data_IF_477145742478
#
_entry.id   IF_477145742478
#
_cell.length_a   1.000
_cell.length_b   1.000
_cell.length_c   1.000
_cell.angle_alpha   90.00
_cell.angle_beta   90.00
_cell.angle_gamma   90.00
#
_symmetry.space_group_name_H-M   'P 1'
#
loop_
_entity.id
_entity.type
_entity.pdbx_description
1 polymer ?
#
# COMPACT_ATOMS: atom_id res chain seq x y z
N UNK A 1 0.24 -10.59 23.04
CA UNK A 1 1.66 -9.54 23.41
C UNK A 1 2.35 -9.55 22.63
N UNK A 2 3.40 -10.45 22.44
CA UNK A 2 4.45 -10.50 21.30
C UNK A 2 4.10 -10.32 19.69
N UNK A 3 2.47 -10.31 19.55
CA UNK A 3 2.63 -10.25 17.80
C UNK A 3 2.35 -8.67 17.89
N UNK A 4 1.74 -8.22 19.02
CA UNK A 4 1.49 -6.48 18.84
C UNK A 4 2.69 -5.60 19.03
N UNK A 5 3.87 -6.17 20.03
CA UNK A 5 5.24 -5.94 19.94
C UNK A 5 5.66 -6.24 18.67
N UNK A 6 5.90 -6.77 18.17
CA UNK A 6 6.37 -7.39 16.71
C UNK A 6 6.47 -5.99 15.77
N UNK A 7 4.86 -6.31 15.12
CA UNK A 7 4.05 -5.44 14.37
C UNK A 7 4.28 -3.41 15.20
N UNK A 8 4.65 -2.97 16.80
CA UNK A 8 4.90 -1.74 16.55
C UNK A 8 6.71 -1.38 16.49
N UNK A 9 7.18 -2.32 16.94
CA UNK A 9 8.80 -2.22 16.48
C UNK A 9 8.84 -2.35 15.18
N UNK A 10 8.24 -2.80 14.24
CA UNK A 10 8.38 -3.17 12.75
C UNK A 10 8.12 -1.65 12.30
N UNK A 11 6.37 -1.16 12.53
CA UNK A 11 6.13 0.23 12.30
C UNK A 11 7.42 1.80 12.67
N UNK A 12 8.05 1.18 13.92
CA UNK A 12 8.74 2.30 14.54
C UNK A 12 9.43 2.06 13.49
N UNK A 13 10.56 1.12 13.29
CA UNK A 13 11.60 0.78 12.65
C UNK A 13 11.75 1.54 11.07
N UNK A 14 9.92 0.98 10.21
CA UNK A 14 9.86 2.01 9.15
C UNK A 14 10.05 3.79 8.99
N UNK A 15 9.99 4.29 10.32
CA UNK A 15 8.96 5.61 10.63
C UNK A 15 10.91 6.21 10.35
N UNK A 16 11.50 5.45 11.41
CA UNK A 16 12.78 6.23 11.65
C UNK A 16 13.44 5.63 10.36
N UNK A 17 13.44 4.81 9.55
CA UNK A 17 14.23 4.70 7.75
C UNK A 17 13.93 5.85 6.74
N UNK A 18 12.14 6.04 7.31
CA UNK A 18 11.64 7.11 6.35
C UNK A 18 12.33 8.40 6.54
N UNK A 19 12.60 8.79 8.11
CA UNK A 19 13.32 10.09 8.93
C UNK A 19 14.62 9.90 8.05
N UNK A 20 15.33 8.64 8.50
CA UNK A 20 16.77 9.03 7.81
C UNK A 20 16.97 9.43 6.51
N UNK A 21 15.87 9.15 5.49
CA UNK A 21 16.05 9.52 4.11
C UNK A 21 15.69 11.12 4.28
N UNK A 22 15.27 12.11 5.01
CA UNK A 22 15.24 13.16 4.64
C UNK A 22 16.63 14.26 4.44
N UNK A 23 17.50 13.79 5.01
CA UNK A 23 18.83 14.73 4.72
C UNK A 23 19.51 13.96 3.20
N UNK A 24 18.97 12.97 3.04
CA UNK A 24 19.52 12.85 1.09
C UNK A 24 18.11 13.19 0.49
N UNK A 25 16.99 13.36 0.61
CA UNK A 25 15.78 14.34 -0.05
C UNK A 25 16.73 15.90 -0.14
N UNK A 26 17.03 16.74 0.91
CA UNK A 26 17.14 17.83 0.73
C UNK A 26 18.55 18.04 0.36
N UNK A 27 19.59 17.19 0.14
CA UNK A 27 21.10 17.10 -0.84
C UNK A 27 20.43 16.57 -2.14
N UNK A 28 19.57 16.63 -2.47
CA UNK A 28 19.54 15.91 -3.77
C UNK A 28 18.43 15.98 -4.41
N UNK A 29 17.63 16.89 -4.12
CA UNK A 29 16.00 17.61 -4.19
C UNK A 29 15.78 19.13 -3.85
N UNK A 30 15.65 20.06 -5.32
CA UNK A 30 15.41 21.13 -4.65
C UNK A 30 14.10 21.66 -3.58
N UNK A 31 14.20 22.49 -3.36
CA UNK A 31 12.71 22.90 -2.01
C UNK A 31 11.74 22.66 -3.09
N UNK A 32 11.36 22.98 -4.29
CA UNK A 32 10.62 23.15 -5.41
C UNK A 32 10.35 21.39 -5.34
N UNK A 33 11.77 20.89 -5.96
CA UNK A 33 10.85 19.37 -6.39
C UNK A 33 10.27 18.26 -4.76
N UNK A 34 10.98 18.37 -3.79
CA UNK A 34 10.28 18.14 -2.65
C UNK A 34 8.79 18.72 -2.48
N UNK A 35 8.56 20.04 -3.34
CA UNK A 35 7.08 20.50 -2.37
C UNK A 35 6.59 19.80 -3.53
N UNK A 36 6.79 19.79 -4.52
CA UNK A 36 5.58 19.29 -5.45
C UNK A 36 6.07 17.27 -5.28
N UNK A 37 6.67 16.61 -5.15
CA UNK A 37 6.37 15.68 -4.42
C UNK A 37 5.78 15.29 -3.15
N UNK A 38 5.62 16.39 -2.19
CA UNK A 38 5.02 16.28 -0.70
C UNK A 38 3.07 16.66 -0.94
N UNK A 39 3.27 17.84 -2.48
CA UNK A 39 1.69 17.88 -2.92
C UNK A 39 1.16 16.75 -3.39
N UNK A 40 1.76 15.91 -4.23
CA UNK A 40 1.40 14.47 -4.14
C UNK A 40 0.59 13.64 -3.32
N UNK A 41 1.64 13.32 -2.09
CA UNK A 41 1.40 12.56 -1.16
C UNK A 41 0.27 13.22 -0.50
N UNK A 42 0.25 14.70 -0.09
CA UNK A 42 -0.91 15.27 0.47
C UNK A 42 -1.95 15.25 -0.19
N UNK A 43 -2.11 15.38 -1.56
CA UNK A 43 -3.12 15.11 -1.98
C UNK A 43 -3.76 13.53 -2.08
N UNK A 44 -3.08 12.36 -2.20
CA UNK A 44 -3.42 10.91 -2.16
C UNK A 44 -3.86 10.67 -0.94
N UNK A 45 -3.13 11.60 0.38
CA UNK A 45 -4.04 11.22 1.65
C UNK A 45 -5.47 11.78 1.70
N UNK A 46 -5.62 12.92 1.27
CA UNK A 46 -6.93 13.54 1.04
C UNK A 46 -7.99 12.51 0.32
N UNK A 47 -7.33 12.48 -1.09
CA UNK A 47 -8.73 11.92 -1.96
C UNK A 47 -8.90 10.38 -1.41
N UNK A 48 -7.68 9.40 -1.36
CA UNK A 48 -8.22 8.21 -1.03
C UNK A 48 -9.25 8.19 0.02
N UNK A 49 -9.11 8.58 1.28
CA UNK A 49 -10.32 7.65 2.22
C UNK A 49 -11.27 8.40 1.57
N UNK A 50 -11.50 9.18 0.55
CA UNK A 50 -12.89 10.07 0.21
C UNK A 50 -13.00 8.82 -0.93
N UNK A 51 -12.44 8.56 -2.32
CA UNK A 51 -13.00 7.95 -3.29
C UNK A 51 -12.99 6.60 -2.80
N UNK A 52 -12.20 5.90 -1.86
CA UNK A 52 -12.84 4.50 -1.53
C UNK A 52 -13.46 4.22 -0.28
N UNK A 53 -14.08 5.62 0.56
CA UNK A 53 -15.19 5.35 1.45
C UNK A 53 -14.67 4.91 2.82
N UNK A 54 -13.16 4.61 2.53
CA UNK A 54 -12.41 3.57 3.75
C UNK A 54 -12.66 2.27 3.91
N UNK A 55 -12.73 2.11 2.52
CA UNK A 55 -13.78 0.29 2.55
C UNK A 55 -12.23 -0.35 3.28
N UNK A 56 -11.18 -0.20 2.79
CA UNK A 56 -10.24 -0.79 3.91
C UNK A 56 -10.74 -1.67 5.02
N UNK A 57 -10.64 -0.19 5.97
CA UNK A 57 -11.21 -0.49 7.39
C UNK A 57 -12.72 -1.76 7.76
N UNK A 58 -13.43 -1.13 6.58
CA UNK A 58 -14.61 -1.74 6.64
C UNK A 58 -14.74 -3.47 6.22
N UNK A 59 -13.86 -3.28 5.40
CA UNK A 59 -13.60 -5.25 4.91
C UNK A 59 -12.63 -5.77 6.26
N UNK A 60 -11.72 -4.98 7.29
CA UNK A 60 -11.01 -5.42 7.88
C UNK A 60 -11.88 -5.98 9.51
N UNK A 61 -13.06 -4.90 9.45
CA UNK A 61 -14.28 -5.48 10.40
C UNK A 61 -14.82 -6.29 9.71
N UNK A 62 -15.32 -6.41 8.87
CA UNK A 62 -16.64 -7.29 8.19
C UNK A 62 -15.36 -9.00 8.03
N UNK A 63 -14.15 -8.85 7.86
CA UNK A 63 -13.78 -10.12 7.67
C UNK A 63 -13.40 -10.40 8.43
N UNK A 64 -13.21 -9.74 10.06
CA UNK A 64 -13.37 -10.39 11.93
C UNK A 64 -14.66 -10.74 11.79
N UNK A 65 -15.31 -10.26 11.85
CA UNK A 65 -16.98 -10.73 12.15
C UNK A 65 -17.66 -12.03 11.71
N UNK A 66 -16.91 -12.12 10.52
CA UNK A 66 -17.30 -13.39 9.66
C UNK A 66 -16.14 -13.48 8.62
N UNK A 67 -15.36 -14.72 9.58
CA UNK A 67 -14.21 -15.63 8.40
C UNK A 67 -14.20 -16.17 7.37
N UNK A 68 -15.66 -16.77 7.59
CA UNK A 68 -16.05 -17.69 6.14
C UNK A 68 -16.27 -16.82 5.38
N UNK A 69 -16.88 -15.63 5.04
CA UNK A 69 -16.82 -14.73 4.31
C UNK A 69 -16.02 -13.78 4.18
N UNK A 70 -14.65 -13.67 4.52
CA UNK A 70 -13.51 -12.75 4.42
C UNK A 70 -13.44 -12.34 3.25
N UNK A 71 -13.04 -13.93 2.18
CA UNK A 71 -12.93 -13.52 0.63
C UNK A 71 -13.91 -12.95 0.15
N UNK A 72 -14.76 -13.25 0.41
CA UNK A 72 -16.20 -11.79 -0.41
C UNK A 72 -15.97 -10.61 -0.20
N UNK A 73 -15.69 -10.58 1.63
CA UNK A 73 -15.60 -9.09 1.56
C UNK A 73 -14.33 -8.32 1.23
N UNK A 74 -12.85 -9.06 1.13
CA UNK A 74 -12.16 -8.31 0.47
C UNK A 74 -11.91 -8.58 -1.03
N UNK A 75 -12.51 -9.11 -2.17
CA UNK A 75 -13.38 -8.75 -3.43
C UNK A 75 -13.93 -7.54 -3.69
N UNK A 76 -15.38 -7.39 -2.39
CA UNK A 76 -15.92 -6.68 -2.49
C UNK A 76 -15.63 -5.17 -2.30
N UNK A 77 -14.42 -5.10 -1.51
CA UNK A 77 -13.50 -4.02 -1.08
C UNK A 77 -12.57 -3.67 -2.47
N UNK A 78 -12.32 -4.47 -3.23
CA UNK A 78 -11.02 -4.14 -4.67
C UNK A 78 -11.78 -3.54 -5.68
N UNK A 79 -13.35 -4.02 -5.57
CA UNK A 79 -14.40 -3.77 -6.40
C UNK A 79 -14.32 -2.16 -6.22
N UNK A 80 -15.05 -1.41 -5.18
CA UNK A 80 -14.93 -0.31 -4.72
C UNK A 80 -13.65 0.30 -4.77
N UNK A 81 -12.63 -0.22 -4.06
CA UNK A 81 -11.39 0.26 -4.84
C UNK A 81 -11.26 1.20 -6.37
N UNK A 82 -11.47 -0.59 -7.23
CA UNK A 82 -11.31 -0.09 -8.30
C UNK A 82 -12.11 1.27 -8.93
N UNK A 83 -13.49 0.57 -8.56
CA UNK A 83 -14.40 1.96 -8.97
C UNK A 83 -14.38 3.31 -8.66
N UNK A 84 -13.69 3.74 -7.22
CA UNK A 84 -13.47 5.10 -6.80
C UNK A 84 -12.03 5.53 -7.38
N UNK A 85 -10.87 4.52 -7.68
CA UNK A 85 -9.84 4.80 -8.97
C UNK A 85 -10.82 5.58 -10.28
N UNK A 86 -11.42 5.22 -10.94
CA UNK A 86 -12.07 4.99 -12.46
C UNK A 86 -12.78 6.35 -11.94
N UNK A 87 -13.61 6.79 -10.94
CA UNK A 87 -14.28 8.42 -10.61
C UNK A 87 -13.16 9.35 -10.40
N UNK A 88 -12.15 8.44 -10.02
CA UNK A 88 -10.85 9.61 -9.59
C UNK A 88 -10.24 10.22 -10.66
N UNK A 89 -10.01 8.88 -11.95
CA UNK A 89 -9.54 8.76 -12.99
C UNK A 89 -10.48 9.93 -14.26
N UNK A 90 -11.86 10.31 -14.09
CA UNK A 90 -12.68 11.44 -14.65
C UNK A 90 -12.89 12.75 -13.72
N UNK A 91 -11.82 12.81 -13.17
CA UNK A 91 -11.13 13.93 -12.47
C UNK A 91 -9.77 14.37 -13.40
N UNK A 92 -9.50 13.67 -14.11
CA UNK A 92 -8.20 13.97 -14.90
C UNK A 92 -7.99 14.94 -15.11
N UNK A 93 -9.18 16.05 -16.36
CA UNK A 93 -9.32 16.99 -17.50
C UNK A 93 -8.87 17.82 -16.52
N UNK A 94 -9.64 18.12 -15.08
CA UNK A 94 -9.90 19.28 -14.03
C UNK A 94 -8.71 19.27 -13.45
N UNK A 95 -7.69 18.67 -13.34
CA UNK A 95 -6.14 18.43 -12.65
C UNK A 95 -5.51 18.81 -13.65
N UNK A 96 -5.42 18.46 -15.43
CA UNK A 96 -4.74 19.00 -16.32
C UNK A 96 -5.15 20.59 -16.44
N UNK A 97 -6.25 21.15 -16.60
CA UNK A 97 -6.49 22.17 -16.57
C UNK A 97 -5.95 22.66 -15.48
N UNK A 98 -5.82 23.03 -14.46
CA UNK A 98 -5.17 23.20 -13.05
C UNK A 98 -3.95 23.22 -12.89
N UNK A 99 -3.41 22.41 -13.98
CA UNK A 99 -1.79 22.16 -14.20
C UNK A 99 -1.03 21.46 -12.49
N UNK A 100 -1.75 20.88 -11.53
CA UNK A 100 -1.45 20.56 -10.14
C UNK A 100 -0.25 20.19 -10.35
N UNK A 101 -0.27 19.16 -11.06
CA UNK A 101 1.13 18.24 -10.85
C UNK A 101 1.91 18.16 -12.13
N UNK A 102 1.59 19.34 -13.02
CA UNK A 102 2.00 19.12 -14.04
C UNK A 102 2.79 17.90 -14.87
N UNK A 103 3.98 17.58 -15.61
CA UNK A 103 4.40 16.53 -16.08
C UNK A 103 4.22 15.02 -15.12
N UNK A 104 3.91 15.08 -13.74
CA UNK A 104 3.75 14.46 -12.67
C UNK A 104 2.77 13.51 -12.89
N UNK A 105 1.44 14.36 -13.24
CA UNK A 105 0.17 13.58 -13.28
C UNK A 105 0.04 11.90 -13.55
N UNK A 106 0.64 11.37 -14.39
CA UNK A 106 0.29 10.41 -14.43
C UNK A 106 0.96 9.64 -13.11
N UNK A 107 2.17 10.05 -12.76
CA UNK A 107 2.96 9.02 -11.22
C UNK A 107 1.83 9.66 -10.26
N UNK A 108 1.25 10.64 -9.99
CA UNK A 108 0.33 10.84 -8.71
C UNK A 108 -0.85 9.50 -9.02
N UNK A 109 -1.65 9.12 -10.43
CA UNK A 109 -2.70 7.95 -10.52
C UNK A 109 -1.88 6.98 -10.04
N UNK A 110 -0.92 6.78 -10.73
CA UNK A 110 -0.11 5.38 -10.46
C UNK A 110 0.33 5.10 -8.93
N UNK A 111 0.79 6.30 -8.12
CA UNK A 111 0.97 5.97 -6.80
C UNK A 111 0.05 5.76 -5.83
N UNK A 112 -1.35 6.89 -6.24
CA UNK A 112 -2.49 6.31 -5.89
C UNK A 112 -3.45 5.12 -5.84
N UNK A 113 -3.27 4.24 -6.96
CA UNK A 113 -3.57 2.96 -7.32
C UNK A 113 -2.64 1.53 -6.13
N UNK A 114 -1.60 1.78 -6.69
CA UNK A 114 -0.19 0.92 -6.12
C UNK A 114 -0.83 1.42 -4.30
N UNK A 115 -0.54 2.96 -3.72
CA UNK A 115 -1.06 2.90 -2.39
C UNK A 115 -3.03 2.39 -2.15
N UNK A 116 -3.54 2.55 -2.61
CA UNK A 116 -4.76 2.07 -2.66
C UNK A 116 -5.20 0.16 -2.30
N UNK A 117 -4.20 -0.01 -3.28
CA UNK A 117 -4.10 -1.94 -3.21
C UNK A 117 -3.38 -2.35 -1.87
N UNK A 118 -2.01 -1.79 -2.14
CA UNK A 118 -1.42 -2.05 -1.13
C UNK A 118 -2.25 -1.53 0.72
N UNK A 119 -2.66 -1.14 0.78
CA UNK A 119 -3.67 -0.35 1.75
C UNK A 119 -4.94 -1.44 2.24
N UNK A 120 -5.42 -1.97 1.44
CA UNK A 120 -6.45 -2.63 1.31
C UNK A 120 -6.03 -3.89 1.74
N UNK A 121 -4.92 -4.83 1.22
CA UNK A 121 -4.45 -5.71 1.43
C UNK A 121 -3.83 -5.97 2.73
N UNK A 122 -2.94 -4.85 3.09
CA UNK A 122 -2.40 -4.83 4.73
C UNK A 122 -3.80 -5.01 5.73
N UNK A 123 -5.11 -3.95 5.58
CA UNK A 123 -5.92 -4.32 6.45
C UNK A 123 -6.52 -5.72 6.21
N UNK A 124 -6.76 -5.92 5.19
CA UNK A 124 -7.00 -7.59 5.19
C UNK A 124 -6.34 -8.80 5.79
N UNK A 125 -4.98 -8.51 5.73
CA UNK A 125 -3.86 -9.33 6.32
C UNK A 125 -3.84 -9.38 7.93
N UNK A 126 -4.28 -7.75 8.56
CA UNK A 126 -4.61 -8.15 9.88
C UNK A 126 -5.81 -8.40 10.32
N UNK A 127 -7.27 -8.44 9.29
CA UNK A 127 -8.24 -8.92 9.70
C UNK A 127 -8.19 -10.40 9.63
N UNK A 128 -7.47 -10.76 8.72
CA UNK A 128 -6.56 -12.55 9.10
C UNK A 128 -5.81 -12.98 10.17
N UNK A 129 -5.57 -12.29 11.18
CA UNK A 129 -5.18 -12.22 12.13
C UNK A 129 -3.20 -11.82 12.03
N UNK A 130 -2.72 -12.21 10.63
CA UNK A 130 -1.33 -12.02 10.14
C UNK A 130 -0.85 -10.82 10.09
N UNK A 131 -0.64 -10.55 11.82
CA UNK A 131 0.08 -9.17 11.91
C UNK A 131 1.77 -9.50 11.79
N UNK A 132 2.48 -10.47 12.07
CA UNK A 132 3.76 -10.66 11.38
C UNK A 132 4.30 -10.58 10.01
N UNK A 133 2.84 -11.14 9.25
CA UNK A 133 3.34 -10.52 7.55
C UNK A 133 3.36 -9.32 7.41
N UNK A 134 2.57 -8.74 8.21
CA UNK A 134 2.02 -6.56 7.97
C UNK A 134 3.31 -6.49 8.82
N UNK A 135 3.71 -6.75 9.60
CA UNK A 135 4.98 -6.57 9.77
C UNK A 135 6.23 -6.94 9.13
N UNK A 136 6.45 -7.88 8.34
CA UNK A 136 7.47 -8.18 7.61
C UNK A 136 7.11 -7.50 6.03
N UNK A 137 6.09 -6.62 5.88
CA UNK A 137 6.17 -6.47 4.52
C UNK A 137 6.03 -4.95 4.71
N UNK A 138 6.06 -4.35 5.45
CA UNK A 138 6.37 -2.78 5.80
C UNK A 138 8.04 -2.54 6.03
N UNK A 139 8.87 -3.69 6.37
CA UNK A 139 9.81 -3.64 6.22
C UNK A 139 10.32 -3.99 5.05
N UNK A 140 9.97 -5.06 4.24
CA UNK A 140 10.28 -5.11 2.71
C UNK A 140 9.75 -3.96 1.96
N UNK A 141 8.87 -3.37 2.20
CA UNK A 141 8.04 -1.89 1.66
C UNK A 141 9.14 -0.95 1.71
N UNK A 142 9.33 -0.59 2.84
CA UNK A 142 10.28 0.31 3.01
C UNK A 142 11.49 0.32 2.80
N UNK A 143 12.31 -1.15 2.61
CA UNK A 143 13.61 -1.50 2.31
C UNK A 143 13.83 -1.46 0.67
N UNK A 144 12.86 -1.23 -0.22
CA UNK A 144 12.70 -1.42 -1.34
C UNK A 144 12.45 -0.35 -1.90
N UNK A 145 11.66 1.00 -1.13
CA UNK A 145 11.90 2.32 -1.08
C UNK A 145 12.80 2.70 -0.84
N UNK A 146 13.68 2.88 0.07
CA UNK A 146 15.05 3.22 1.09
C UNK A 146 15.99 2.79 -0.42
N UNK A 147 16.08 1.73 -0.59
CA UNK A 147 16.99 0.90 -2.25
C UNK A 147 16.91 1.64 -3.08
N UNK A 148 15.34 1.76 -3.94
CA UNK A 148 15.44 2.54 -4.89
C UNK A 148 15.72 3.93 -4.79
N UNK A 149 15.06 4.77 -3.58
CA UNK A 149 15.80 6.09 -3.75
C UNK A 149 16.90 6.54 -4.05
N UNK A 150 17.99 5.51 -2.86
CA UNK A 150 19.18 5.65 -3.16
C UNK A 150 19.84 5.48 -4.73
N UNK A 151 19.01 4.70 -5.45
CA UNK A 151 19.62 4.39 -6.88
C UNK A 151 19.48 5.63 -7.54
N UNK A 152 17.85 5.56 -7.69
CA UNK A 152 17.28 6.39 -8.43
C UNK A 152 17.67 8.03 -8.45
N UNK A 153 17.74 8.73 -6.75
CA UNK A 153 18.21 10.15 -6.65
C UNK A 153 19.56 10.21 -6.58
N UNK A 154 20.36 9.12 -6.22
CA UNK A 154 22.13 9.25 -6.01
C UNK A 154 22.60 8.98 -7.36
N UNK A 155 22.55 7.92 -7.87
CA UNK A 155 23.14 7.38 -9.12
C UNK A 155 22.41 7.89 -10.45
N UNK A 156 21.23 8.01 -10.27
CA UNK A 156 20.50 8.80 -11.54
C UNK A 156 20.00 10.40 -11.60
N UNK A 157 19.51 10.30 -10.19
CA UNK A 157 19.74 11.92 -10.21
C UNK A 157 18.10 12.12 -10.75
N UNK A 158 17.45 11.66 -10.56
CA UNK A 158 15.99 11.67 -11.58
C UNK A 158 14.82 12.71 -10.02
N UNK A 159 15.23 13.49 -9.58
CA UNK A 159 14.36 14.47 -8.56
C UNK A 159 12.97 13.91 -8.24
N UNK A 160 12.18 14.57 -8.43
CA UNK A 160 10.64 13.84 -8.40
C UNK A 160 10.45 12.63 -8.63
N UNK A 161 10.43 12.82 -9.79
CA UNK A 161 10.35 11.21 -10.58
C UNK A 161 10.81 10.12 -9.65
N UNK A 162 12.49 10.03 -9.97
CA UNK A 162 12.64 8.68 -8.76
C UNK A 162 12.32 8.75 -7.81
N UNK A 163 11.66 9.94 -7.08
CA UNK A 163 11.49 9.80 -5.74
C UNK A 163 10.00 9.20 -5.70
N UNK A 164 8.95 9.65 -6.08
CA UNK A 164 7.80 8.89 -6.46
C UNK A 164 8.12 7.50 -6.75
N UNK A 165 8.64 7.09 -7.69
CA UNK A 165 8.87 6.23 -8.81
C UNK A 165 9.35 4.93 -7.38
N UNK A 166 10.02 4.97 -6.48
CA UNK A 166 10.68 4.73 -5.80
C UNK A 166 9.43 4.08 -4.74
N UNK A 167 8.33 4.96 -4.09
CA UNK A 167 7.46 4.73 -3.46
C UNK A 167 6.17 3.73 -4.46
N UNK A 168 6.04 4.05 -5.34
CA UNK A 168 5.32 3.06 -6.62
C UNK A 168 5.97 1.44 -6.24
N UNK A 169 7.39 1.53 -6.51
CA UNK A 169 7.96 0.28 -6.47
C UNK A 169 7.62 -0.72 -4.90
N UNK A 170 7.86 0.24 -3.91
CA UNK A 170 7.60 0.01 -2.30
C UNK A 170 6.13 -0.76 -2.34
N UNK A 171 5.32 0.07 -2.76
CA UNK A 171 3.44 -0.56 -2.65
C UNK A 171 3.52 -1.99 -3.79
N UNK A 172 3.89 -1.46 -5.17
CA UNK A 172 3.96 -2.98 -5.92
C UNK A 172 4.08 -4.00 -4.99
N UNK A 173 5.44 -3.77 -4.67
CA UNK A 173 6.26 -5.34 -4.53
C UNK A 173 5.98 -5.65 -2.69
N UNK A 174 5.24 -4.93 -1.88
CA UNK A 174 4.65 -4.75 -0.69
C UNK A 174 3.46 -5.37 -1.04
N UNK A 175 2.37 -5.27 -2.14
CA UNK A 175 1.07 -6.11 -2.56
C UNK A 175 1.27 -7.25 -3.03
N UNK A 176 2.67 -7.22 -4.02
CA UNK A 176 2.77 -8.47 -4.24
C UNK A 176 2.91 -9.82 -3.57
N UNK A 177 4.15 -9.24 -2.51
CA UNK A 177 4.09 -10.19 -1.11
C UNK A 177 2.66 -10.65 -0.40
N UNK A 178 1.81 -9.40 -0.68
CA UNK A 178 0.68 -9.96 0.40
C UNK A 178 0.04 -10.53 -0.33
N UNK A 179 -0.64 -10.58 -1.72
CA UNK A 179 -1.01 -11.30 -2.74
C UNK A 179 -0.81 -12.48 -2.95
N UNK A 180 0.48 -12.92 -2.81
CA UNK A 180 1.41 -14.43 -2.84
C UNK A 180 0.70 -15.22 -1.19
N UNK A 181 1.24 -14.11 0.08
CA UNK A 181 0.99 -15.00 1.18
C UNK A 181 -0.57 -15.65 1.59
N UNK A 182 -1.23 -14.76 1.12
CA UNK A 182 -2.82 -14.51 1.37
C UNK A 182 -3.44 -15.41 0.49
N UNK A 183 -2.95 -15.52 -0.94
CA UNK A 183 -3.39 -16.95 -1.89
C UNK A 183 -2.74 -18.22 -1.09
N UNK A 184 -2.03 -18.53 -0.16
CA UNK A 184 -1.23 -19.63 0.06
C UNK A 184 -2.43 -19.79 1.21
N UNK A 185 -2.69 -18.74 2.41
CA UNK A 185 -3.58 -19.16 3.27
C UNK A 185 -5.01 -19.68 2.99
N UNK A 186 -5.65 -18.70 1.92
CA UNK A 186 -6.98 -19.71 1.09
C UNK A 186 -6.92 -20.81 0.39
N UNK A 187 -5.95 -21.16 -0.30
CA UNK A 187 -5.45 -22.27 -0.69
C UNK A 187 -5.75 -23.35 0.44
N UNK A 188 -4.96 -23.06 1.42
CA UNK A 188 -4.95 -24.10 2.83
C UNK A 188 -6.06 -24.54 3.62
N UNK A 189 -7.20 -23.24 3.48
CA UNK A 189 -8.25 -23.15 3.95
C UNK A 189 -9.45 -24.42 3.52
N UNK A 190 -9.17 -23.87 1.68
CA UNK A 190 -10.21 -25.27 0.64
C UNK A 190 -9.31 -26.43 1.18
N UNK A 191 -8.11 -26.82 1.21
CA UNK A 191 -7.89 -28.29 1.56
C UNK A 191 -8.14 -28.72 3.01
N UNK A 192 -7.94 -28.42 4.33
CA UNK A 192 -8.68 -28.48 5.28
C UNK A 192 -10.24 -29.07 5.57
N UNK A 193 -10.60 -28.02 4.79
CA UNK A 193 -12.46 -28.57 4.35
C UNK A 193 -12.61 -29.56 4.13
N UNK A 194 -11.61 -29.60 2.68
CA UNK A 194 -12.20 -30.94 2.06
C UNK A 194 -11.53 -32.55 2.27
N UNK A 195 -10.98 -32.62 3.41
CA UNK A 195 -10.77 -33.55 4.12
C UNK A 195 -11.84 -34.32 5.28
N UNK A 196 -12.86 -35.27 4.40
CA UNK A 196 -13.77 -35.70 4.80
C UNK A 196 -13.02 -36.40 6.74
N UNK A 197 -13.68 -36.31 7.46
CA UNK A 197 -13.43 -37.07 8.99
C UNK A 197 -13.55 -38.99 8.32
N UNK A 198 -12.24 -38.97 7.78
CA UNK A 198 -12.05 -40.90 7.70
C UNK A 198 -11.18 -40.81 9.21
N UNK A 199 -11.86 -41.81 9.79
CA UNK A 199 -11.39 -42.45 11.43
C UNK A 199 -12.24 -41.93 12.27
N UNK A 200 -13.54 -42.18 12.23
CA UNK A 200 -14.26 -42.55 13.41
C UNK A 200 -15.14 -43.90 13.29
N UNK A 201 -14.71 -45.24 13.10
CA UNK A 201 -15.34 -46.17 13.84
C UNK A 201 -14.20 -46.99 14.91
#
# INVERSE_FOLDING_TARGET
>A
MQNTAIFAISQFTSKIMVFLLLPLYTSYMTTTEYGSADLVFSTIGLLLPIFTIQIASAVMRFAIEDKEKGNLYYLKGLKVTIIGFIILLCLCPVFIKLNIFGKHLYLFYLLYITNAVYNLLSYYARALDRLKLVGLVGVINTAVVVGANIVLLIFFRLGVFGYLVSYIAGYFVGSLVFAVAIRKDIKKQHTQVYRPQEGAE
#
